data_IF_518966794312
#
_entry.id   IF_518966794312
#
_cell.length_a   1.000
_cell.length_b   1.000
_cell.length_c   1.000
_cell.angle_alpha   90.00
_cell.angle_beta   90.00
_cell.angle_gamma   90.00
#
_symmetry.space_group_name_H-M   'P 1'
#
loop_
_entity.id
_entity.type
_entity.pdbx_description
1 polymer ?
#
# COMPACT_ATOMS: atom_id res chain seq x y z
N UNK A 1 -7.65 8.56 -13.41
CA UNK A 1 -8.70 7.75 -12.39
C UNK A 1 -7.36 7.62 -10.91
N UNK A 2 -6.69 6.67 -11.58
CA UNK A 2 -5.91 5.97 -10.80
C UNK A 2 -4.78 7.16 -9.48
N UNK A 3 -4.44 8.14 -10.27
CA UNK A 3 -4.05 9.31 -9.44
C UNK A 3 -5.02 10.32 -8.44
N UNK A 4 -6.34 9.89 -8.66
CA UNK A 4 -7.06 9.92 -7.63
C UNK A 4 -6.89 9.50 -6.54
N UNK A 5 -6.74 7.52 -6.28
CA UNK A 5 -6.47 7.03 -5.30
C UNK A 5 -5.22 7.01 -4.96
N UNK A 6 -4.17 7.55 -5.15
CA UNK A 6 -2.82 7.46 -5.02
C UNK A 6 -2.75 9.21 -3.90
N UNK A 7 -3.54 10.04 -4.53
CA UNK A 7 -3.52 11.46 -3.51
C UNK A 7 -4.69 11.05 -2.52
N UNK A 8 -6.09 10.26 -2.93
CA UNK A 8 -6.38 9.85 -1.32
C UNK A 8 -5.67 9.26 -0.43
N UNK A 9 -4.45 7.99 -1.11
CA UNK A 9 -3.52 7.36 0.06
C UNK A 9 -2.64 8.70 0.47
N UNK A 10 -1.72 9.43 -0.12
CA UNK A 10 -1.25 10.39 0.13
C UNK A 10 -1.95 11.26 1.56
N UNK A 11 -3.27 11.76 1.21
CA UNK A 11 -3.96 12.10 2.23
C UNK A 11 -4.16 11.65 3.73
N UNK A 12 -4.80 10.49 3.32
CA UNK A 12 -5.29 9.60 4.00
C UNK A 12 -3.62 9.19 5.58
N UNK A 13 -2.63 8.79 4.89
CA UNK A 13 -1.54 8.47 5.39
C UNK A 13 -0.92 9.23 5.77
N UNK A 14 -0.44 10.72 5.22
CA UNK A 14 -0.38 11.95 5.83
C UNK A 14 -1.07 12.29 7.05
N UNK A 15 -2.12 12.39 7.45
CA UNK A 15 -2.85 12.73 7.98
C UNK A 15 -2.89 11.83 9.68
N UNK A 16 -2.64 10.54 9.52
CA UNK A 16 -2.09 9.45 10.37
C UNK A 16 -0.80 10.05 10.86
N UNK A 17 -0.07 10.56 9.99
CA UNK A 17 0.95 11.04 10.24
C UNK A 17 2.73 10.14 9.95
N UNK A 18 2.40 9.27 8.73
CA UNK A 18 3.27 8.55 8.48
C UNK A 18 3.40 9.96 6.78
N UNK A 19 4.98 9.65 6.92
CA UNK A 19 5.51 10.68 5.41
C UNK A 19 5.34 9.58 4.12
N UNK A 20 4.98 10.64 3.40
CA UNK A 20 4.44 10.18 2.35
C UNK A 20 4.70 10.93 0.73
N UNK A 21 5.11 10.40 -0.24
CA UNK A 21 5.65 10.76 -1.66
C UNK A 21 5.10 10.15 -2.67
N UNK A 22 4.65 11.17 -3.51
CA UNK A 22 4.47 12.90 -3.70
C UNK A 22 3.74 13.10 -2.84
N UNK A 23 3.27 14.19 -1.72
CA UNK A 23 2.22 15.02 -0.96
C UNK A 23 0.67 14.97 -1.69
N UNK A 24 0.07 14.85 -1.10
CA UNK A 24 -1.73 14.98 -2.05
C UNK A 24 -1.59 16.26 -2.73
N UNK A 25 -1.17 17.06 -2.52
CA UNK A 25 -1.22 18.56 -3.48
C UNK A 25 0.17 18.30 -4.47
N UNK A 26 0.97 17.58 -4.22
CA UNK A 26 2.11 18.03 -5.46
C UNK A 26 1.52 17.32 -6.94
N UNK A 27 2.12 18.02 -7.77
CA UNK A 27 2.00 17.71 -8.93
C UNK A 27 2.53 16.36 -9.30
N UNK A 28 2.23 15.49 -10.29
CA UNK A 28 2.09 14.02 -10.48
C UNK A 28 2.26 14.04 -11.92
N UNK A 29 3.64 12.72 -12.29
CA UNK A 29 4.22 12.43 -13.16
C UNK A 29 3.41 10.77 -13.38
N UNK A 30 3.77 10.57 -12.69
CA UNK A 30 3.46 9.31 -12.61
C UNK A 30 2.26 8.71 -11.56
N UNK A 31 1.86 7.32 -11.75
CA UNK A 31 0.93 6.62 -10.40
C UNK A 31 1.53 6.27 -9.12
N UNK A 32 2.69 6.26 -9.45
CA UNK A 32 3.46 5.68 -7.80
C UNK A 32 3.13 6.74 -6.64
N UNK A 33 2.85 6.06 -5.45
CA UNK A 33 2.54 6.47 -4.24
C UNK A 33 3.18 5.58 -3.27
N UNK A 34 4.36 6.40 -2.55
CA UNK A 34 4.97 5.92 -1.55
C UNK A 34 5.26 6.36 0.23
N UNK A 35 4.62 5.27 0.69
CA UNK A 35 4.43 5.56 1.92
C UNK A 35 5.32 4.72 3.19
N UNK A 36 6.41 5.81 3.86
CA UNK A 36 7.00 4.64 4.92
C UNK A 36 6.02 4.39 5.96
N UNK A 37 6.23 3.50 6.37
CA UNK A 37 5.25 2.81 7.36
C UNK A 37 5.81 2.58 9.01
N UNK A 38 7.31 2.93 8.67
CA UNK A 38 8.03 3.09 10.01
C UNK A 38 8.71 1.78 10.55
N UNK A 39 7.67 0.85 10.89
CA UNK A 39 7.93 -0.69 11.29
C UNK A 39 7.09 -1.68 10.32
N UNK A 40 7.74 -2.96 10.45
CA UNK A 40 7.20 -4.20 9.82
C UNK A 40 5.84 -4.70 10.05
N UNK A 41 5.36 -4.32 11.44
CA UNK A 41 4.06 -4.38 11.83
C UNK A 41 3.05 -3.63 10.84
N UNK A 42 3.46 -2.39 10.55
CA UNK A 42 2.37 -1.48 9.75
C UNK A 42 2.52 -1.93 8.16
N UNK A 43 3.32 -2.26 7.95
CA UNK A 43 4.00 -2.56 6.17
C UNK A 43 2.66 -4.08 6.01
N UNK A 44 2.91 -5.21 7.37
CA UNK A 44 2.24 -6.19 7.12
C UNK A 44 0.75 -5.99 6.95
N UNK A 45 0.63 -5.46 8.13
CA UNK A 45 -1.17 -4.68 8.02
C UNK A 45 -1.51 -3.83 6.84
N UNK A 46 -0.52 -2.92 6.35
CA UNK A 46 -1.16 -1.86 5.21
C UNK A 46 -1.28 -3.16 3.50
N UNK A 47 -0.25 -4.04 4.07
CA UNK A 47 -0.29 -4.68 3.13
C UNK A 47 -1.39 -5.96 2.80
N UNK A 48 -1.76 -6.57 3.85
CA UNK A 48 -3.05 -7.34 4.20
C UNK A 48 -4.28 -6.22 4.29
N UNK A 49 -4.50 -5.19 4.28
CA UNK A 49 -5.70 -4.33 4.17
C UNK A 49 -6.03 -3.88 2.98
N UNK A 50 -4.81 -3.65 1.75
CA UNK A 50 -5.09 -3.68 0.49
C UNK A 50 -5.32 -5.11 -0.10
N UNK A 51 -4.57 -6.31 0.25
CA UNK A 51 -5.15 -7.58 -0.59
C UNK A 51 -6.46 -8.27 -0.14
N UNK A 52 -6.89 -7.55 1.63
CA UNK A 52 -8.54 -7.92 1.73
C UNK A 52 -9.71 -7.26 0.98
N UNK A 53 -9.36 -6.45 0.17
CA UNK A 53 -10.09 -6.18 -0.86
C UNK A 53 -9.68 -5.66 -2.19
N UNK A 54 -8.94 -6.88 -2.61
CA UNK A 54 -8.46 -7.32 -4.16
C UNK A 54 -9.71 -7.91 -4.73
N UNK A 55 -9.96 -8.20 -6.00
CA UNK A 55 -11.10 -8.66 -6.22
C UNK A 55 -10.94 -10.65 -6.77
N UNK A 56 -9.34 -10.84 -6.45
CA UNK A 56 -9.01 -12.39 -6.47
C UNK A 56 -8.19 -12.58 -5.51
N UNK A 57 -8.26 -13.28 -4.60
CA UNK A 57 -7.31 -13.96 -3.50
C UNK A 57 -7.60 -12.80 -2.03
N UNK A 58 -8.33 -12.37 -1.89
CA UNK A 58 -8.35 -11.67 -1.01
C UNK A 58 -8.74 -12.33 0.54
N UNK A 59 -8.90 -13.54 0.45
CA UNK A 59 -8.84 -14.96 1.86
C UNK A 59 -7.39 -14.76 1.77
N UNK A 60 -6.17 -14.02 0.93
CA UNK A 60 -4.96 -14.79 1.22
C UNK A 60 -4.02 -13.51 2.03
N UNK A 61 -3.57 -13.61 3.04
CA UNK A 61 -2.52 -12.82 4.01
C UNK A 61 -1.38 -12.74 3.16
N UNK A 62 -0.52 -11.57 2.77
CA UNK A 62 0.79 -11.26 2.34
C UNK A 62 1.40 -12.02 2.99
N UNK A 63 2.33 -12.43 2.47
CA UNK A 63 4.13 -12.89 4.06
C UNK A 63 4.80 -12.21 2.91
N UNK A 64 6.30 -11.62 3.69
CA UNK A 64 7.43 -11.48 3.02
C UNK A 64 8.58 -12.86 2.54
N UNK A 65 8.75 -12.26 1.02
CA UNK A 65 9.68 -13.79 0.96
C UNK A 65 10.65 -13.52 0.14
N UNK A 66 11.45 -14.25 -0.26
CA UNK A 66 12.67 -13.95 -1.29
C UNK A 66 12.08 -13.85 -2.66
N UNK A 67 12.26 -12.72 -3.01
CA UNK A 67 12.32 -12.17 -4.75
C UNK A 67 13.72 -12.42 -5.28
N UNK A 68 13.80 -12.93 -6.54
CA UNK A 68 15.01 -12.97 -7.01
C UNK A 68 15.46 -11.73 -7.99
N UNK A 69 16.58 -10.94 -7.75
CA UNK A 69 16.63 -10.12 -7.54
C UNK A 69 17.04 -8.90 -6.95
N UNK A 70 16.47 -9.35 -5.59
CA UNK A 70 16.58 -7.95 -4.46
C UNK A 70 17.25 -8.69 -3.44
N UNK A 71 17.88 -7.67 -2.43
CA UNK A 71 18.68 -8.22 -1.60
C UNK A 71 17.94 -8.58 -0.01
N UNK A 72 16.45 -7.89 -0.01
CA UNK A 72 15.51 -7.61 0.80
C UNK A 72 14.36 -8.48 0.30
N UNK A 73 13.89 -8.90 1.97
CA UNK A 73 12.71 -9.95 1.26
C UNK A 73 11.65 -8.61 0.93
N UNK A 74 10.60 -8.96 -0.10
CA UNK A 74 9.58 -8.33 -0.51
C UNK A 74 8.35 -8.53 0.36
N UNK A 75 7.27 -8.01 0.48
CA UNK A 75 6.28 -7.77 0.58
C UNK A 75 5.42 -7.74 -0.20
N UNK A 76 4.09 -8.19 -0.66
CA UNK A 76 3.72 -8.09 -1.72
C UNK A 76 1.76 -8.34 -1.65
N UNK A 77 0.80 -7.14 -1.86
CA UNK A 77 -0.45 -7.58 -2.24
C UNK A 77 -0.76 -6.88 -3.52
N UNK A 78 -1.01 -8.30 -4.49
CA UNK A 78 -1.31 -8.16 -5.70
C UNK A 78 -2.07 -8.94 -5.89
N UNK A 79 -4.00 -8.98 -5.74
CA UNK A 79 -4.82 -9.74 -6.09
C UNK A 79 -5.43 -9.42 -7.21
N UNK A 80 -4.84 -9.68 -8.11
CA UNK A 80 -5.27 -8.98 -9.40
C UNK A 80 -5.88 -9.63 -10.56
N UNK A 81 -6.51 -9.95 -11.37
CA UNK A 81 -6.75 -10.74 -12.21
C UNK A 81 -6.24 -11.43 -12.86
N UNK A 82 -5.07 -10.45 -13.44
CA UNK A 82 -4.18 -10.74 -14.18
C UNK A 82 -2.90 -10.32 -13.66
N UNK A 83 -2.17 -11.90 -12.98
CA UNK A 83 -0.98 -11.59 -12.71
C UNK A 83 -0.12 -11.21 -12.74
N UNK A 84 0.08 -9.69 -11.96
CA UNK A 84 1.47 -8.78 -12.38
C UNK A 84 0.72 -7.46 -13.17
N UNK A 85 -0.43 -7.18 -13.07
CA UNK A 85 -0.95 -6.43 -13.78
C UNK A 85 -0.82 -4.78 -13.01
N UNK A 86 0.47 -3.55 -13.19
CA UNK A 86 0.54 -2.62 -12.75
C UNK A 86 -1.09 -1.55 -13.17
N UNK A 87 -1.83 -2.14 -13.81
CA UNK A 87 -3.33 -1.44 -13.89
C UNK A 87 -4.27 -1.65 -13.00
N UNK A 88 -4.37 -2.36 -12.09
CA UNK A 88 -5.00 -2.88 -10.74
C UNK A 88 -4.14 -2.67 -9.93
N UNK A 89 -4.98 -2.39 -8.65
CA UNK A 89 -4.65 -1.93 -7.09
C UNK A 89 -3.28 -2.83 -6.51
N UNK A 90 -1.96 -2.55 -6.88
CA UNK A 90 -1.04 -3.45 -5.86
C UNK A 90 -0.53 -2.12 -4.98
N UNK A 91 0.12 -3.12 -4.42
CA UNK A 91 1.25 -2.27 -3.33
C UNK A 91 2.59 -3.41 -2.55
N UNK A 92 3.32 -3.01 -2.66
CA UNK A 92 4.92 -3.86 -2.75
C UNK A 92 5.88 -3.07 -1.75
N UNK A 93 6.81 -3.76 -1.81
CA UNK A 93 8.25 -3.16 -0.73
C UNK A 93 8.86 -3.88 -0.22
N UNK A 94 10.01 -3.78 -0.32
CA UNK A 94 11.51 -4.12 0.77
C UNK A 94 11.04 -4.24 2.18
N UNK A 95 11.15 -5.49 2.83
CA UNK A 95 11.28 -5.48 4.46
C UNK A 95 12.22 -5.02 5.43
N UNK A 96 12.47 -3.74 4.75
CA UNK A 96 13.79 -3.19 5.50
C UNK A 96 13.40 -1.62 5.95
N UNK A 97 14.17 -0.63 7.00
CA UNK A 97 13.45 0.60 7.46
C UNK A 97 14.13 1.68 5.94
N UNK A 98 13.15 2.19 5.66
CA UNK A 98 11.82 2.83 6.47
C UNK A 98 10.19 2.20 6.34
N UNK A 99 10.47 1.16 6.05
CA UNK A 99 9.63 0.13 5.37
C UNK A 99 8.54 0.68 4.35
N UNK A 100 9.18 0.86 3.31
CA UNK A 100 8.51 1.58 2.18
C UNK A 100 7.55 0.68 1.46
N UNK A 101 6.28 1.54 1.48
CA UNK A 101 5.37 0.38 0.46
C UNK A 101 5.17 1.71 -1.03
N UNK A 102 5.06 1.00 -1.79
CA UNK A 102 4.55 1.54 -3.28
C UNK A 102 3.41 1.31 -3.38
N UNK A 103 2.37 1.96 -3.44
CA UNK A 103 1.10 1.79 -3.91
C UNK A 103 0.76 2.02 -5.23
N UNK A 104 0.44 1.13 -6.09
CA UNK A 104 0.06 2.06 -7.86
C UNK A 104 -1.41 1.30 -8.21
N UNK A 105 -1.89 1.56 -9.51
CA UNK A 105 -2.52 1.33 -10.37
C UNK A 105 -4.41 1.45 -9.53
N UNK A 106 -4.95 0.68 -9.83
CA UNK A 106 -6.42 0.69 -9.88
C UNK A 106 -7.22 1.63 -10.66
N UNK A 107 -8.02 0.61 -11.10
CA UNK A 107 -8.93 1.04 -12.37
C UNK A 107 -10.47 1.97 -12.02
N UNK A 108 -10.89 1.52 -10.45
CA UNK A 108 -12.25 2.17 -10.01
C UNK A 108 -11.57 2.79 -8.46
N UNK A 109 -12.06 3.99 -8.79
CA UNK A 109 -11.56 5.25 -7.62
C UNK A 109 -12.10 4.26 -6.26
N UNK A 110 -13.69 4.42 -6.12
CA UNK A 110 -13.76 3.01 -4.95
C UNK A 110 -13.63 2.49 -4.31
N UNK A 111 -12.91 1.22 -4.98
CA UNK A 111 -12.18 0.16 -4.79
C UNK A 111 -10.90 0.56 -4.31
N UNK A 112 -9.96 1.89 -4.82
CA UNK A 112 -9.18 1.95 -4.36
C UNK A 112 -9.38 2.83 -2.79
N UNK A 113 -10.43 3.45 -2.43
CA UNK A 113 -10.36 4.23 -1.18
C UNK A 113 -10.83 3.39 -0.16
N UNK A 114 -11.79 2.15 -0.34
CA UNK A 114 -12.23 0.86 0.28
C UNK A 114 -10.89 0.35 1.21
N UNK A 115 -9.96 -0.04 0.18
CA UNK A 115 -8.55 -0.93 0.56
C UNK A 115 -8.20 0.17 1.09
N UNK A 116 -7.32 1.56 0.47
CA UNK A 116 -6.94 2.74 1.45
C UNK A 116 -7.30 2.39 3.10
N UNK A 117 -8.52 2.24 2.73
CA UNK A 117 -9.15 2.66 3.96
C UNK A 117 -9.07 2.16 5.47
N UNK A 118 -8.96 1.05 4.79
CA UNK A 118 -9.14 -0.64 5.42
C UNK A 118 -7.63 -1.06 5.77
N UNK A 119 -6.80 -0.80 5.20
CA UNK A 119 -5.26 -0.79 5.29
C UNK A 119 -4.73 0.20 6.53
N UNK A 120 -5.45 2.00 6.58
CA UNK A 120 -5.26 2.36 7.40
C UNK A 120 -6.21 1.81 8.79
N UNK A 121 -7.41 1.88 8.73
CA UNK A 121 -8.31 0.89 9.60
C UNK A 121 -7.13 -0.46 10.02
N UNK A 122 -6.48 -1.18 10.02
CA UNK A 122 -6.02 -2.21 10.58
C UNK A 122 -5.17 -1.89 11.07
N UNK A 123 -4.05 -0.49 10.62
CA UNK A 123 -2.83 0.13 11.32
C UNK A 123 -3.77 0.68 12.76
N UNK A 124 -4.74 1.42 12.39
CA UNK A 124 -5.16 2.24 13.87
C UNK A 124 -5.61 1.18 14.89
N UNK A 125 -6.41 0.30 14.58
CA UNK A 125 -6.80 -0.87 15.38
C UNK A 125 -5.58 -1.73 15.86
N UNK A 126 -4.63 -1.66 16.05
CA UNK A 126 -3.56 -2.53 15.98
C UNK A 126 -2.58 -1.40 17.05
N UNK A 127 -2.89 -0.16 17.01
CA UNK A 127 -2.47 0.74 17.94
C UNK A 127 -1.22 1.56 16.99
N UNK A 128 -1.22 0.97 15.58
CA UNK A 128 0.14 1.62 14.80
C UNK A 128 -0.37 3.15 14.16
N UNK A 129 0.75 3.63 14.56
CA UNK A 129 0.86 5.31 14.82
C UNK A 129 2.54 5.88 14.11
N UNK A 130 2.88 6.72 13.69
CA UNK A 130 3.83 7.43 13.57
C UNK A 130 5.11 7.26 14.33
N UNK A 131 4.30 7.11 15.72
CA UNK A 131 5.26 6.97 17.19
C UNK A 131 4.98 6.07 18.24
N UNK A 132 4.34 5.23 17.34
CA UNK A 132 4.29 3.66 17.94
C UNK A 132 5.24 2.68 17.12
#
# INVERSE_FOLDING_TARGET
KPIKGAVFAAAVFSRMGFSVSPAAAAPRCDLIQTIALKNRRNMELFCRGIQGFSPVDAHVTPIADDMPGYADKIIMAAGDFVQGSSIELSADGPVREPYLVYLQGGIVLEHNILAVLQAARFICEAGGGPLS
#
